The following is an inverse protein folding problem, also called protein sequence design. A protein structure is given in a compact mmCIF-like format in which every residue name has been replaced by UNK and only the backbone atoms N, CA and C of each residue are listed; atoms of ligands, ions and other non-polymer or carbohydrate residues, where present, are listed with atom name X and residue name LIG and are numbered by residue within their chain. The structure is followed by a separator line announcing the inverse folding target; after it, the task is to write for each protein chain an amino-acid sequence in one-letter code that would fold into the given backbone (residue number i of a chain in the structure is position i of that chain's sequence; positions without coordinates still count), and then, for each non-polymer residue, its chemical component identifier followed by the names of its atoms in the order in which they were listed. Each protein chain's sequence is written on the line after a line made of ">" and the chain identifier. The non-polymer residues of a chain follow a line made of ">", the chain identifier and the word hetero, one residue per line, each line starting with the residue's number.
data_IF_845826833701
#
_entry.id   IF_845826833701
#
_cell.length_a   1.000
_cell.length_b   1.000
_cell.length_c   1.000
_cell.angle_alpha   90.00
_cell.angle_beta   90.00
_cell.angle_gamma   90.00
#
_symmetry.space_group_name_H-M   'P 1'
#
loop_
_entity.id
_entity.type
_entity.pdbx_description
1 polymer ?
#
# COMPACT_ATOMS: atom_id res chain seq x y z
N UNK A 1 22.31 -0.02 25.78
CA UNK A 1 22.01 -1.07 24.96
C UNK A 1 20.38 -0.61 24.33
N UNK A 2 20.24 -0.73 23.45
CA UNK A 2 18.61 0.13 22.93
C UNK A 2 17.74 -1.49 22.48
N UNK A 3 17.35 -1.85 24.06
CA UNK A 3 16.15 -3.46 24.24
C UNK A 3 14.73 -3.00 23.63
N UNK A 4 14.37 -3.98 22.55
CA UNK A 4 13.34 -3.92 22.19
C UNK A 4 12.63 -5.38 22.37
N UNK A 5 11.25 -5.41 22.66
CA UNK A 5 10.12 -6.73 22.76
C UNK A 5 10.09 -6.78 21.04
N UNK A 6 10.30 -6.16 20.20
CA UNK A 6 9.66 -6.09 18.64
C UNK A 6 10.90 -4.96 17.68
N UNK A 7 11.79 -5.33 16.75
CA UNK A 7 12.05 -4.48 15.90
C UNK A 7 11.38 -4.50 14.57
N UNK A 8 10.82 -3.86 13.97
CA UNK A 8 10.71 -3.80 12.84
C UNK A 8 11.37 -3.21 11.70
N UNK A 9 11.40 -3.78 10.51
CA UNK A 9 12.38 -3.41 9.79
C UNK A 9 11.40 -3.09 8.04
N UNK A 10 11.18 -2.18 7.66
CA UNK A 10 10.58 -1.01 6.98
C UNK A 10 9.71 -0.29 7.25
N UNK A 11 9.61 0.83 6.47
CA UNK A 11 8.53 1.72 7.01
C UNK A 11 7.46 1.92 5.86
N UNK A 12 6.89 0.60 5.02
CA UNK A 12 5.67 0.31 4.18
C UNK A 12 4.14 0.28 4.92
N UNK A 13 3.64 0.02 4.21
CA UNK A 13 2.08 -0.63 4.99
C UNK A 13 1.99 -1.66 6.28
N UNK A 14 3.29 -2.80 5.32
CA UNK A 14 3.02 -4.02 6.21
C UNK A 14 4.05 -3.65 7.57
N UNK A 15 4.92 -2.69 7.34
CA UNK A 15 5.92 -2.33 8.35
C UNK A 15 5.41 -1.81 9.90
N UNK A 16 4.80 -0.96 9.15
CA UNK A 16 3.94 0.36 10.00
C UNK A 16 2.81 -0.54 10.81
N UNK A 17 1.85 -1.28 9.91
CA UNK A 17 0.66 -2.22 10.80
C UNK A 17 1.14 -3.21 11.55
N UNK A 18 2.45 -3.90 11.59
CA UNK A 18 3.42 -5.02 12.34
C UNK A 18 3.56 -4.14 13.65
N UNK A 19 3.68 -2.85 13.13
CA UNK A 19 4.65 -1.87 14.67
C UNK A 19 3.64 -1.46 15.15
N UNK A 20 2.46 -1.05 15.34
CA UNK A 20 1.07 -0.62 15.25
C UNK A 20 0.95 -1.90 15.84
N UNK A 21 0.81 -2.83 15.51
CA UNK A 21 -0.07 -4.14 15.95
C UNK A 21 0.62 -4.48 17.27
N UNK A 22 1.83 -4.73 17.29
CA UNK A 22 3.23 -4.97 18.28
C UNK A 22 2.81 -3.86 19.65
N UNK A 23 2.78 -2.73 19.13
CA UNK A 23 2.07 -1.60 20.88
C UNK A 23 1.11 -2.00 21.06
N UNK A 24 -0.42 -2.46 20.17
CA UNK A 24 -1.44 -2.69 20.84
C UNK A 24 -1.50 -3.76 21.61
N UNK A 25 -0.93 -4.70 21.47
CA UNK A 25 0.01 -5.88 22.28
C UNK A 25 0.86 -5.71 23.54
N UNK A 26 1.29 -4.50 23.92
CA UNK A 26 1.71 -4.15 24.99
C UNK A 26 3.60 -4.23 24.70
N UNK A 27 3.85 -4.47 23.38
CA UNK A 27 5.01 -4.52 23.36
C UNK A 27 6.16 -3.08 22.84
N UNK A 28 6.99 -3.04 23.61
CA UNK A 28 8.17 -2.28 23.49
C UNK A 28 8.47 -2.17 21.91
N UNK A 29 8.11 -1.13 21.07
CA UNK A 29 8.16 -1.72 19.58
C UNK A 29 9.56 -0.59 18.85
N UNK A 30 10.10 -0.82 17.75
CA UNK A 30 10.93 0.24 17.53
C UNK A 30 10.91 0.09 15.74
N UNK A 31 10.46 0.81 15.06
CA UNK A 31 10.52 1.02 13.41
C UNK A 31 11.42 1.53 12.78
N UNK A 32 12.30 0.69 12.10
CA UNK A 32 13.36 1.05 11.24
C UNK A 32 12.96 1.65 9.60
N UNK A 33 12.91 2.52 9.22
CA UNK A 33 12.59 3.04 7.99
C UNK A 33 13.48 3.82 7.44
N UNK A 34 14.23 2.96 6.08
CA UNK A 34 15.08 3.62 5.12
C UNK A 34 14.81 4.85 4.70
N UNK A 35 13.47 4.97 4.18
CA UNK A 35 12.91 6.77 3.25
C UNK A 35 11.49 6.62 3.54
N UNK A 36 11.20 6.55 2.38
CA UNK A 36 9.66 6.99 1.89
C UNK A 36 9.43 5.71 1.08
N UNK A 37 8.15 5.10 1.93
CA UNK A 37 7.57 3.67 1.15
C UNK A 37 7.24 3.88 -0.07
N UNK A 38 6.58 3.09 -0.67
CA UNK A 38 5.53 2.25 -1.80
C UNK A 38 4.42 2.94 -1.89
N UNK A 39 3.79 3.55 -0.36
CA UNK A 39 2.49 4.20 -0.31
C UNK A 39 2.72 5.61 -0.90
N UNK A 40 3.88 6.14 -1.40
CA UNK A 40 3.99 7.01 -2.32
C UNK A 40 3.68 7.13 -3.38
N UNK A 41 3.45 5.84 -4.30
CA UNK A 41 3.65 5.20 -5.58
C UNK A 41 2.02 4.42 -5.72
N UNK A 42 1.46 4.56 -4.83
CA UNK A 42 -0.10 3.53 -4.42
C UNK A 42 -1.24 4.30 -5.04
N UNK A 43 -2.14 3.79 -5.12
CA UNK A 43 -3.80 4.27 -5.66
C UNK A 43 -4.09 4.81 -4.30
N UNK A 44 -3.89 4.66 -3.07
CA UNK A 44 -4.71 4.98 -1.84
C UNK A 44 -5.73 4.23 -1.46
N UNK A 45 -5.57 3.26 -2.27
CA UNK A 45 -7.16 2.26 -2.11
C UNK A 45 -6.03 0.69 -1.65
N UNK A 46 -6.95 0.13 -0.85
CA UNK A 46 -6.24 -1.71 -0.89
C UNK A 46 -6.45 -1.82 -1.08
N UNK A 47 -6.13 -3.21 -2.48
CA UNK A 47 -6.40 -4.21 -3.31
C UNK A 47 -6.00 -5.41 -2.27
N UNK A 48 -7.11 -6.51 -2.22
CA UNK A 48 -7.24 -7.71 -1.59
C UNK A 48 -7.39 -8.81 -2.80
N UNK A 49 -8.11 -9.00 -3.36
CA UNK A 49 -7.90 -9.77 -4.57
C UNK A 49 -8.83 -9.49 -5.38
N UNK A 50 -8.07 -9.02 -6.19
CA UNK A 50 -8.55 -8.26 -8.34
C UNK A 50 -8.62 -9.60 -8.80
N UNK A 51 -7.76 -10.58 -8.80
CA UNK A 51 -7.76 -11.60 -9.77
C UNK A 51 -7.23 -12.88 -8.94
N UNK A 52 -7.55 -14.17 -9.53
CA UNK A 52 -6.89 -15.36 -8.64
C UNK A 52 -5.26 -15.16 -9.31
N UNK A 53 -4.51 -16.23 -9.01
CA UNK A 53 -2.82 -16.36 -9.68
C UNK A 53 -3.39 -16.88 -11.21
N UNK A 54 -3.72 -17.92 -11.61
CA UNK A 54 -4.47 -18.11 -12.80
C UNK A 54 -5.09 -16.80 -13.83
N UNK A 55 -5.52 -15.62 -12.76
CA UNK A 55 -6.13 -14.50 -14.01
C UNK A 55 -7.49 -14.44 -14.00
N UNK A 56 -7.67 -14.96 -13.17
CA UNK A 56 -9.57 -15.13 -13.35
C UNK A 56 -10.04 -14.03 -12.97
N UNK A 57 -10.75 -13.21 -12.63
CA UNK A 57 -11.43 -11.58 -12.13
C UNK A 57 -12.40 -12.31 -10.93
N UNK A 58 -11.91 -11.90 -9.72
CA UNK A 58 -12.16 -11.72 -8.26
C UNK A 58 -13.51 -10.81 -7.84
N UNK A 59 -14.85 -11.13 -7.59
CA UNK A 59 -15.87 -10.01 -7.21
C UNK A 59 -15.55 -10.25 -5.85
N UNK A 60 -15.59 -11.94 -5.29
CA UNK A 60 -16.10 -11.70 -3.65
C UNK A 60 -14.43 -12.47 -2.95
N UNK A 61 -13.47 -11.45 -2.82
CA UNK A 61 -12.03 -11.67 -2.28
C UNK A 61 -11.73 -13.15 -1.44
N UNK A 62 -13.01 -12.41 -0.28
CA UNK A 62 -12.80 -13.75 0.58
C UNK A 62 -13.08 -15.00 0.41
N UNK A 63 -14.52 -15.13 -0.52
CA UNK A 63 -14.83 -16.50 -0.95
C UNK A 63 -14.05 -17.18 -1.67
N UNK A 64 -13.07 -16.14 -2.69
CA UNK A 64 -12.20 -16.76 -3.95
C UNK A 64 -10.75 -16.91 -2.97
N UNK A 65 -10.57 -16.40 -1.90
CA UNK A 65 -8.82 -17.09 -0.71
C UNK A 65 -9.62 -18.76 -0.46
N UNK A 66 -10.17 -19.16 -0.09
CA UNK A 66 -10.84 -20.77 0.25
C UNK A 66 -10.23 -21.30 -0.80
N UNK A 67 -10.05 -21.37 -2.00
CA UNK A 67 -9.62 -22.37 -3.06
C UNK A 67 -7.86 -22.18 -3.10
N UNK A 68 -7.61 -21.11 -2.40
CA UNK A 68 -6.02 -21.12 -2.81
C UNK A 68 -5.17 -22.14 -1.95
N UNK A 69 -5.46 -22.80 -0.89
CA UNK A 69 -4.29 -23.58 -0.27
C UNK A 69 -5.03 -24.98 -1.01
N UNK A 70 -5.59 -25.42 -1.94
CA UNK A 70 -5.26 -26.51 -3.13
C UNK A 70 -4.83 -26.12 -4.52
N UNK A 71 -5.03 -24.75 -5.15
CA UNK A 71 -4.64 -24.01 -6.51
C UNK A 71 -3.16 -23.77 -6.28
N UNK A 72 -3.09 -22.75 -5.21
CA UNK A 72 -1.88 -22.05 -4.90
C UNK A 72 -1.33 -22.41 -3.34
N UNK A 73 -0.49 -23.17 -3.01
CA UNK A 73 -0.66 -23.61 -1.18
C UNK A 73 0.88 -22.71 -0.97
N UNK A 74 1.25 -21.94 -2.24
CA UNK A 74 2.50 -21.07 -1.95
C UNK A 74 2.23 -19.62 -1.79
N UNK A 75 0.85 -19.18 -1.84
CA UNK A 75 0.33 -17.78 -1.97
C UNK A 75 0.48 -17.42 -0.48
N UNK A 76 0.67 -16.32 0.03
CA UNK A 76 0.64 -15.43 1.77
C UNK A 76 -0.35 -15.99 2.23
N UNK A 77 -1.55 -15.77 1.33
CA UNK A 77 -3.32 -15.99 2.26
C UNK A 77 -3.29 -17.16 2.27
N UNK A 78 -2.76 -18.23 2.00
CA UNK A 78 -2.85 -19.90 2.02
C UNK A 78 -2.30 -20.33 2.95
N UNK A 79 -1.18 -19.39 3.79
CA UNK A 79 -0.59 -19.50 5.18
C UNK A 79 -2.29 -19.37 6.43
N UNK A 80 -3.36 -18.91 5.87
CA UNK A 80 -3.90 -17.95 6.90
C UNK A 80 -5.46 -18.43 6.91
N UNK A 81 -6.48 -18.05 7.57
CA UNK A 81 -7.56 -17.82 7.44
C UNK A 81 -8.19 -16.67 6.80
N UNK A 82 -9.00 -16.96 5.87
CA UNK A 82 -10.04 -16.36 5.15
C UNK A 82 -10.15 -14.86 6.22
N UNK A 83 -11.19 -15.24 6.97
CA UNK A 83 -11.46 -14.55 8.46
C UNK A 83 -10.49 -14.03 8.94
N UNK A 84 -9.62 -14.54 9.11
CA UNK A 84 -8.06 -13.69 9.77
C UNK A 84 -7.60 -12.56 9.19
N UNK A 85 -7.97 -12.60 7.77
CA UNK A 85 -7.32 -11.20 6.39
C UNK A 85 -8.21 -10.17 6.68
N UNK A 86 -9.74 -10.89 6.73
CA UNK A 86 -10.84 -10.09 6.49
C UNK A 86 -10.97 -9.07 8.35
N UNK A 87 -10.57 -9.55 9.12
CA UNK A 87 -10.23 -8.77 10.81
C UNK A 87 -8.96 -7.99 10.77
N UNK A 88 -8.27 -8.80 9.86
CA UNK A 88 -6.66 -7.46 9.71
C UNK A 88 -7.17 -6.29 8.93
N UNK A 89 -7.52 -6.52 8.10
CA UNK A 89 -8.17 -5.41 7.60
C UNK A 89 -9.51 -4.44 8.09
N UNK A 90 -10.34 -5.06 8.81
CA UNK A 90 -11.19 -4.06 9.27
C UNK A 90 -10.11 -3.43 10.52
N UNK A 91 -9.56 -4.00 11.26
CA UNK A 91 -8.69 -3.48 12.37
C UNK A 91 -7.50 -2.14 11.69
N UNK A 92 -7.10 -2.40 10.10
CA UNK A 92 -7.08 -1.24 9.47
C UNK A 92 -7.35 -0.33 9.12
N UNK A 93 -9.01 -0.80 8.84
CA UNK A 93 -9.95 0.62 8.70
C UNK A 93 -10.28 1.30 9.93
N UNK A 94 -10.22 0.74 11.26
CA UNK A 94 -10.14 1.48 12.29
C UNK A 94 -8.75 2.39 12.78
N UNK A 95 -8.01 1.19 12.75
CA UNK A 95 -6.24 2.57 12.74
C UNK A 95 -6.61 4.01 11.94
N UNK A 96 -6.98 3.29 10.74
CA UNK A 96 -7.03 4.90 9.88
C UNK A 96 -8.00 5.73 9.98
N UNK A 97 -8.88 5.20 10.92
CA UNK A 97 -10.25 6.10 10.95
C UNK A 97 -9.86 6.66 11.78
N UNK A 98 -9.43 6.32 13.48
CA UNK A 98 -8.80 7.31 14.16
C UNK A 98 -7.88 8.07 13.85
N UNK A 99 -7.44 8.64 12.91
CA UNK A 99 -6.62 9.58 12.73
C UNK A 99 -7.29 10.17 11.15
N UNK A 100 -8.58 10.27 11.55
CA UNK A 100 -9.50 10.93 10.34
C UNK A 100 -9.50 10.26 9.11
N UNK A 101 -9.23 9.41 8.83
CA UNK A 101 -8.95 8.43 7.53
C UNK A 101 -9.59 7.26 7.28
N UNK A 102 -10.87 7.66 6.93
CA UNK A 102 -12.09 6.78 7.30
C UNK A 102 -11.76 5.69 5.67
N UNK A 103 -11.87 4.36 5.39
CA UNK A 103 -11.65 3.31 3.95
C UNK A 103 -12.98 3.10 3.95
N UNK A 104 -13.37 2.64 2.96
CA UNK A 104 -14.97 2.36 2.35
C UNK A 104 -14.70 1.14 1.48
N UNK A 105 -15.51 0.13 2.02
CA UNK A 105 -15.97 -0.80 1.35
C UNK A 105 -17.13 -1.12 0.94
N UNK A 106 -17.30 -2.04 -0.22
CA UNK A 106 -19.14 -2.27 -0.58
C UNK A 106 -19.65 -3.22 0.65
N UNK A 107 -21.16 -2.51 0.92
CA UNK A 107 -21.43 -3.78 2.09
C UNK A 107 -21.77 -5.64 2.39
N UNK A 108 -21.85 -5.23 0.55
CA UNK A 108 -21.55 -7.24 0.51
C UNK A 108 -19.83 -7.46 0.92
N UNK A 109 -19.24 -6.60 0.75
CA UNK A 109 -17.76 -6.94 0.79
C UNK A 109 -16.92 -7.44 -0.89
N UNK A 110 -17.95 -7.15 -1.65
CA UNK A 110 -17.21 -7.25 -3.07
C UNK A 110 -16.25 -6.48 -3.39
N UNK A 111 -15.73 -6.18 -3.91
CA UNK A 111 -15.09 -5.35 -4.86
C UNK A 111 -15.42 -4.50 -5.42
N UNK A 112 -15.06 -3.32 -5.62
CA UNK A 112 -15.53 -2.07 -6.31
C UNK A 112 -14.17 -1.93 -7.19
N UNK A 113 -14.71 -1.04 -7.97
CA UNK A 113 -13.99 -0.59 -9.08
C UNK A 113 -13.43 0.80 -8.74
N UNK A 114 -12.66 1.37 -9.18
CA UNK A 114 -11.82 2.78 -9.26
C UNK A 114 -11.70 2.93 -10.56
N UNK A 115 -11.88 4.71 -10.88
CA UNK A 115 -11.13 4.92 -12.40
C UNK A 115 -10.20 5.24 -11.87
N UNK A 116 -9.08 5.15 -13.19
CA UNK A 116 -8.07 5.13 -13.24
C UNK A 116 -7.12 6.88 -13.88
N UNK A 117 -6.59 7.48 -13.63
CA UNK A 117 -5.83 8.70 -14.51
C UNK A 117 -5.44 8.19 -15.84
N UNK A 118 -6.22 7.06 -15.98
CA UNK A 118 -5.76 7.02 -17.84
C UNK A 118 -7.61 6.16 -18.03
N UNK A 119 -8.42 6.42 -17.58
CA UNK A 119 -9.57 6.46 -17.98
C UNK A 119 -9.89 4.76 -18.00
N UNK A 120 -9.02 3.74 -17.09
CA UNK A 120 -9.22 2.95 -16.94
C UNK A 120 -10.08 2.39 -15.85
N UNK A 121 -10.63 1.10 -15.34
CA UNK A 121 -11.27 0.38 -14.29
C UNK A 121 -9.96 -0.61 -13.63
N UNK A 122 -10.02 -0.24 -11.97
CA UNK A 122 -8.90 -0.99 -11.27
C UNK A 122 -10.04 -1.63 -10.29
N UNK A 123 -9.89 -2.96 -9.69
CA UNK A 123 -10.82 -3.47 -8.98
C UNK A 123 -9.74 -3.51 -7.63
N UNK A 124 -10.58 -3.09 -6.28
CA UNK A 124 -10.66 -2.98 -5.19
C UNK A 124 -11.31 -3.04 -4.15
N UNK A 125 -10.93 -3.09 -2.79
CA UNK A 125 -11.35 -3.78 -1.67
C UNK A 125 -11.94 -2.41 -0.82
N UNK A 126 -10.64 -1.45 -0.34
CA UNK A 126 -11.07 -0.41 0.39
C UNK A 126 -10.47 0.78 -0.16
N UNK A 127 -11.45 1.95 0.16
CA UNK A 127 -11.04 3.17 -0.68
C UNK A 127 -11.59 4.22 -0.11
N UNK A 128 -10.69 5.37 0.02
CA UNK A 128 -10.06 6.32 0.38
C UNK A 128 -11.97 7.43 0.62
N UNK A 129 -12.01 8.41 0.95
CA UNK A 129 -13.44 9.24 0.47
C UNK A 129 -12.97 9.98 -0.47
N UNK A 130 -13.92 9.89 -1.09
CA UNK A 130 -14.01 10.67 -2.79
C UNK A 130 -13.20 9.85 -3.71
N UNK A 131 -13.22 8.68 -3.74
CA UNK A 131 -12.91 7.74 -4.77
C UNK A 131 -14.27 6.92 -4.76
N UNK A 132 -14.60 7.35 -6.10
CA UNK A 132 -15.68 6.76 -6.63
C UNK A 132 -16.21 5.05 -6.61
N UNK A 133 -16.68 4.14 -6.14
CA UNK A 133 -16.89 2.68 -6.29
C UNK A 133 -17.72 2.44 -7.15
N UNK A 134 -17.19 2.05 -8.45
CA UNK A 134 -17.85 1.69 -9.48
C UNK A 134 -18.39 0.76 -9.56
N UNK A 135 -19.11 -0.13 -9.61
CA UNK A 135 -19.90 -1.58 -9.84
C UNK A 135 -20.55 -2.04 -11.34
N UNK A 136 -21.45 -1.19 -11.98
CA UNK A 136 -21.90 -1.24 -12.75
C UNK A 136 -22.69 0.02 -13.45
N UNK A 137 -23.59 0.27 -14.50
CA UNK A 137 -23.67 1.17 -15.30
C UNK A 137 -24.16 2.66 -13.84
N UNK A 138 -23.56 3.76 -14.86
CA UNK A 138 -23.31 4.97 -14.08
C UNK A 138 -24.63 5.65 -13.90
N UNK A 139 -24.93 6.16 -12.56
CA UNK A 139 -25.70 6.58 -12.67
C UNK A 139 -25.85 8.79 -12.99
N UNK A 140 -24.76 8.25 -13.10
CA UNK A 140 -24.49 9.90 -13.60
C UNK A 140 -24.91 10.78 -15.06
N UNK A 141 -25.47 11.74 -15.07
CA UNK A 141 -26.07 12.40 -16.13
C UNK A 141 -24.87 12.73 -17.28
N UNK A 142 -23.57 13.03 -16.42
CA UNK A 142 -22.11 13.57 -17.24
C UNK A 142 -21.22 13.43 -16.05
N UNK A 143 -19.91 12.93 -17.16
CA UNK A 143 -18.25 12.40 -16.11
C UNK A 143 -17.91 13.38 -16.70
N UNK A 144 -17.20 14.36 -15.55
CA UNK A 144 -16.07 15.68 -16.65
C UNK A 144 -15.09 15.51 -15.31
N UNK A 145 -14.22 15.23 -16.52
CA UNK A 145 -12.30 15.35 -16.02
C UNK A 145 -12.18 16.60 -15.93
N UNK A 146 -11.37 17.15 -14.82
CA UNK A 146 -10.84 18.24 -14.66
C UNK A 146 -9.38 18.54 -14.88
N UNK A 147 -9.40 18.84 -16.07
CA UNK A 147 -7.97 19.51 -16.58
C UNK A 147 -7.03 20.83 -15.90
N UNK A 148 -6.00 20.76 -14.90
CA UNK A 148 -5.80 22.23 -14.29
C UNK A 148 -4.93 22.62 -15.27
N UNK A 149 -4.81 23.78 -15.83
CA UNK A 149 -3.73 24.57 -16.77
C UNK A 149 -2.14 24.59 -16.43
N UNK A 150 -1.60 23.95 -17.57
CA UNK A 150 -0.37 23.45 -17.32
C UNK A 150 0.03 22.46 -16.20
N UNK A 151 -0.94 21.37 -16.05
CA UNK A 151 -0.72 20.68 -15.14
C UNK A 151 -0.51 18.96 -15.93
N UNK A 152 0.83 18.65 -16.30
CA UNK A 152 0.93 17.48 -17.23
C UNK A 152 0.68 16.05 -16.32
N UNK A 153 0.64 16.28 -15.44
CA UNK A 153 0.73 14.75 -14.69
C UNK A 153 -0.90 14.10 -14.87
N UNK A 154 -2.15 14.54 -15.50
CA UNK A 154 -2.89 13.99 -15.50
C UNK A 154 -3.36 14.66 -17.35
N UNK A 155 -3.94 14.09 -18.37
CA UNK A 155 -4.14 13.50 -18.95
C UNK A 155 -5.86 13.49 -19.32
N UNK A 156 -7.08 14.34 -18.83
CA UNK A 156 -8.23 14.45 -18.99
C UNK A 156 -8.35 14.05 -20.65
N UNK A 157 -8.18 13.64 -21.56
CA UNK A 157 -8.70 13.45 -22.97
C UNK A 157 -8.13 12.27 -23.12
N UNK A 158 -6.84 11.74 -22.81
CA UNK A 158 -7.11 10.24 -22.72
C UNK A 158 -7.96 9.58 -21.85
N UNK A 159 -7.75 9.79 -20.65
CA UNK A 159 -8.75 8.96 -19.64
C UNK A 159 -10.12 9.07 -20.22
N UNK A 160 -10.85 10.18 -20.55
CA UNK A 160 -12.28 10.56 -21.30
C UNK A 160 -12.45 9.14 -22.66
N UNK A 161 -10.99 9.08 -23.98
CA UNK A 161 -11.29 8.09 -24.81
C UNK A 161 -10.96 6.95 -24.36
N UNK A 162 -9.94 6.51 -23.05
CA UNK A 162 -10.15 5.35 -22.96
C UNK A 162 -11.67 4.77 -21.89
N UNK A 163 -12.34 5.64 -21.20
CA UNK A 163 -13.22 4.91 -20.45
C UNK A 163 -14.42 5.30 -21.16
N UNK A 164 -14.78 5.68 -22.81
CA UNK A 164 -15.52 5.90 -23.35
C UNK A 164 -15.67 4.45 -24.11
N UNK A 165 -14.78 3.76 -23.99
CA UNK A 165 -14.60 2.17 -24.78
C UNK A 165 -15.21 1.14 -23.76
N UNK A 166 -15.30 1.50 -22.60
CA UNK A 166 -16.06 0.68 -21.22
C UNK A 166 -17.71 0.57 -21.30
N UNK A 167 -18.34 -0.44 -21.69
CA UNK A 167 -19.94 -0.54 -21.37
C UNK A 167 -20.34 -0.19 -20.41
N UNK A 168 -20.05 0.47 -19.62
CA UNK A 168 -20.66 0.92 -18.25
C UNK A 168 -20.92 2.26 -18.24
N UNK A 169 -20.02 2.96 -19.05
CA UNK A 169 -20.44 4.44 -19.55
C UNK A 169 -20.57 4.57 -21.30
N UNK A 170 -21.08 4.05 -21.72
CA UNK A 170 -21.43 4.63 -23.02
C UNK A 170 -23.15 5.18 -23.24
N UNK A 171 -23.71 5.15 -21.85
CA UNK A 171 -24.84 5.71 -21.57
C UNK A 171 -24.97 7.15 -21.18
N UNK A 172 -23.24 7.63 -20.87
CA UNK A 172 -23.11 8.87 -20.04
C UNK A 172 -22.16 9.90 -20.78
N UNK A 173 -22.63 10.62 -21.14
CA UNK A 173 -21.52 12.09 -21.76
C UNK A 173 -20.06 12.35 -20.72
N UNK A 174 -19.18 12.01 -21.51
CA UNK A 174 -18.11 12.22 -20.97
C UNK A 174 -17.26 13.50 -21.35
N UNK A 175 -17.27 14.35 -20.45
CA UNK A 175 -16.37 15.82 -20.83
C UNK A 175 -15.46 16.27 -19.75
N UNK A 176 -15.05 17.77 -20.13
CA UNK A 176 -13.81 17.91 -19.42
C UNK A 176 -14.40 19.43 -18.95
N UNK A 177 -13.39 19.99 -18.46
CA UNK A 177 -13.41 21.20 -17.06
C UNK A 177 -12.40 21.63 -17.25
N UNK A 178 -11.82 22.46 -18.04
CA UNK A 178 -10.20 23.31 -17.92
C UNK A 178 -10.73 24.34 -16.91
N UNK A 179 -9.93 24.07 -15.69
CA UNK A 179 -9.58 25.45 -14.44
C UNK A 179 -8.23 25.58 -14.42
N UNK A 180 -8.32 27.30 -13.98
CA UNK A 180 -6.82 28.04 -14.10
C UNK A 180 -6.71 28.20 -12.94
N UNK A 181 -5.70 27.64 -11.66
CA UNK A 181 -5.37 28.21 -10.26
C UNK A 181 -4.39 29.16 -10.33
N UNK A 182 -4.95 29.96 -9.66
CA UNK A 182 -3.95 31.40 -9.45
C UNK A 182 -2.90 31.39 -8.82
N UNK A 183 -1.84 32.17 -9.10
CA UNK A 183 -0.73 31.53 -9.00
C UNK A 183 0.18 30.50 -9.64
N UNK A 184 -0.48 29.71 -10.32
CA UNK A 184 0.43 28.56 -11.12
C UNK A 184 1.46 29.57 -12.11
N UNK A 185 0.80 30.42 -12.71
CA UNK A 185 1.70 31.64 -13.26
C UNK A 185 3.27 32.04 -12.71
N UNK A 186 3.12 32.40 -11.28
CA UNK A 186 4.83 32.18 -10.70
C UNK A 186 5.37 30.66 -10.56
N UNK A 187 4.71 29.77 -11.14
CA UNK A 187 5.53 28.16 -11.07
C UNK A 187 5.65 27.78 -12.18
N UNK A 188 5.69 28.61 -13.40
CA UNK A 188 5.93 28.19 -15.04
C UNK A 188 7.46 28.60 -14.81
N UNK A 189 8.10 28.91 -14.18
CA UNK A 189 10.07 29.09 -15.24
C UNK A 189 10.40 28.00 -15.64
N UNK A 190 9.76 26.30 -15.35
CA UNK A 190 10.02 26.04 -16.29
C UNK A 190 8.65 24.55 -15.90
N UNK A 191 7.71 24.27 -17.17
CA UNK A 191 6.67 24.00 -17.21
C UNK A 191 6.51 22.47 -16.67
N UNK A 192 7.71 21.65 -16.34
CA UNK A 192 7.85 20.62 -15.87
C UNK A 192 8.01 20.44 -14.06
N UNK A 193 8.03 21.92 -13.63
CA UNK A 193 7.66 22.09 -12.32
C UNK A 193 6.87 21.88 -11.69
N UNK A 194 5.40 22.26 -12.22
CA UNK A 194 4.03 22.00 -11.74
C UNK A 194 3.42 20.61 -11.22
N UNK A 195 4.08 20.46 -10.25
CA UNK A 195 3.93 18.84 -9.49
C UNK A 195 2.66 19.06 -8.82
N UNK A 196 2.06 17.81 -8.35
CA UNK A 196 0.18 17.62 -7.21
C UNK A 196 0.76 18.59 -6.03
N UNK A 197 1.59 18.44 -5.24
CA UNK A 197 2.12 19.14 -4.55
C UNK A 197 1.86 20.26 -4.46
N UNK A 198 2.64 20.97 -5.24
CA UNK A 198 2.39 22.57 -5.66
C UNK A 198 1.27 22.85 -5.69
N UNK A 199 0.36 22.27 -6.99
CA UNK A 199 -0.92 22.83 -6.59
C UNK A 199 -1.63 22.82 -5.55
N UNK A 200 -1.51 21.67 -4.52
CA UNK A 200 -1.82 21.31 -3.27
C UNK A 200 -1.29 22.64 -2.25
N UNK A 201 -0.63 22.85 -2.63
CA UNK A 201 -0.11 24.24 -1.76
C UNK A 201 -0.51 25.35 -1.97
N UNK A 202 -0.71 25.75 -3.23
CA UNK A 202 -1.68 27.01 -3.75
C UNK A 202 -3.26 27.08 -3.08
N UNK A 203 -3.60 25.52 -3.86
CA UNK A 203 -5.28 25.70 -3.00
C UNK A 203 -5.34 25.48 -1.43
N UNK A 204 -4.67 26.16 -1.16
CA UNK A 204 -4.69 26.19 0.85
C UNK A 204 -4.84 27.69 1.03
N UNK A 205 -4.53 28.67 -0.33
CA UNK A 205 -4.54 29.85 -0.13
C UNK A 205 -6.19 30.32 -0.66
N UNK A 206 -6.74 30.62 0.02
CA UNK A 206 -8.57 31.27 0.16
C UNK A 206 -8.61 32.19 -1.61
N UNK A 207 -7.93 32.12 -1.99
CA UNK A 207 -7.88 32.92 -3.45
C UNK A 207 -8.54 32.39 -4.75
N UNK A 208 -7.46 31.12 -4.42
CA UNK A 208 -7.22 29.67 -5.52
C UNK A 208 -8.17 28.81 -4.97
N UNK A 209 -8.35 28.42 -4.15
CA UNK A 209 -9.38 27.78 -3.60
C UNK A 209 -10.79 28.37 -4.08
N UNK A 210 -11.21 29.44 -4.01
CA UNK A 210 -12.53 29.61 -4.03
C UNK A 210 -12.49 30.28 -5.54
N UNK A 211 -11.87 30.01 -6.19
CA UNK A 211 -11.76 30.32 -7.84
C UNK A 211 -11.63 28.90 -8.23
N UNK A 212 -11.16 27.84 -7.89
CA UNK A 212 -11.87 26.55 -7.99
C UNK A 212 -13.20 26.35 -8.02
N UNK A 213 -13.50 26.12 -6.58
CA UNK A 213 -14.57 26.37 -6.47
C UNK A 213 -15.69 26.99 -7.45
N UNK A 214 -15.61 28.36 -8.01
CA UNK A 214 -16.29 28.86 -8.68
C UNK A 214 -16.66 28.34 -10.59
N UNK A 215 -15.22 28.20 -10.65
CA UNK A 215 -14.82 27.51 -11.81
C UNK A 215 -15.91 26.04 -11.92
N UNK A 216 -15.56 25.23 -10.63
CA UNK A 216 -16.20 23.74 -11.43
C UNK A 216 -18.08 24.32 -11.17
N UNK A 217 -18.55 24.83 -10.05
CA UNK A 217 -19.96 25.08 -10.09
C UNK A 217 -20.65 25.83 -11.35
N UNK A 218 -19.51 26.60 -12.44
CA UNK A 218 -19.77 27.20 -13.34
C UNK A 218 -20.51 26.03 -14.58
N UNK A 219 -19.38 24.82 -13.85
CA UNK A 219 -19.70 23.78 -15.47
C UNK A 219 -20.02 22.56 -15.51
N UNK A 220 -20.21 22.25 -13.96
CA UNK A 220 -20.71 20.93 -13.23
C UNK A 220 -22.20 21.56 -12.45
N UNK A 221 -22.99 20.59 -12.51
CA UNK A 221 -24.01 20.43 -11.58
C UNK A 221 -24.05 19.25 -10.80
N UNK A 222 -25.37 19.12 -9.67
CA UNK A 222 -25.19 17.51 -8.89
C UNK A 222 -25.88 16.10 -9.80
N UNK A 223 -26.23 16.17 -10.77
CA UNK A 223 -26.35 15.14 -11.71
C UNK A 223 -24.71 14.73 -12.19
N UNK A 224 -23.85 15.50 -11.70
CA UNK A 224 -22.30 14.97 -12.75
C UNK A 224 -21.74 14.47 -11.26
N UNK A 225 -20.42 13.70 -11.95
CA UNK A 225 -19.45 12.81 -11.45
C UNK A 225 -18.11 13.88 -12.00
N UNK A 226 -17.42 14.42 -11.09
CA UNK A 226 -16.14 15.65 -11.54
C UNK A 226 -15.42 14.82 -11.00
N UNK A 227 -14.43 14.14 -11.84
CA UNK A 227 -13.00 13.56 -11.77
C UNK A 227 -11.93 14.46 -11.97
N UNK A 228 -11.38 14.47 -10.64
CA UNK A 228 -10.47 15.34 -9.98
C UNK A 228 -9.40 14.74 -9.88
N UNK A 229 -7.85 15.36 -10.27
CA UNK A 229 -6.41 14.79 -9.96
C UNK A 229 -6.11 15.01 -8.48
N UNK A 230 -5.52 14.46 -8.06
CA UNK A 230 -5.40 14.53 -6.47
C UNK A 230 -4.32 15.51 -6.44
N UNK A 231 -4.56 16.68 -6.38
CA UNK A 231 -3.98 18.20 -6.22
C UNK A 231 -4.47 18.25 -4.69
N UNK A 232 -5.28 18.19 -3.93
CA UNK A 232 -5.66 18.77 -2.87
C UNK A 232 -5.07 18.44 -1.37
N UNK A 233 -3.92 19.17 -1.16
CA UNK A 233 -3.75 19.16 0.25
C UNK A 233 -2.18 18.09 0.25
N UNK A 234 -1.78 17.75 1.34
CA UNK A 234 -0.52 17.31 1.36
C UNK A 234 -0.68 16.48 2.89
N UNK A 235 -1.06 15.25 2.90
CA UNK A 235 -1.26 14.83 4.10
C UNK A 235 -2.84 14.93 4.78
N UNK A 236 -3.04 16.26 4.39
CA UNK A 236 -4.53 17.02 4.95
C UNK A 236 -5.53 17.55 4.23
N UNK A 237 -5.38 16.30 3.00
CA UNK A 237 -6.35 16.92 1.66
C UNK A 237 -7.71 16.95 1.81
N UNK A 238 -8.35 15.57 2.52
CA UNK A 238 -9.76 15.32 2.42
C UNK A 238 -10.55 16.21 3.83
N UNK A 239 -9.61 17.09 3.87
CA UNK A 239 -10.28 18.10 4.86
C UNK A 239 -10.45 19.45 3.54
N UNK A 240 -9.76 19.37 2.73
CA UNK A 240 -10.20 20.52 1.67
C UNK A 240 -11.25 20.05 0.79
N UNK A 241 -10.79 18.60 0.17
CA UNK A 241 -11.95 17.99 -0.43
C UNK A 241 -13.44 18.04 0.21
N UNK A 242 -13.31 17.82 1.41
CA UNK A 242 -14.98 18.42 2.19
C UNK A 242 -15.78 19.58 2.37
N UNK A 243 -14.17 20.46 2.21
CA UNK A 243 -14.98 21.72 2.40
C UNK A 243 -15.31 22.16 0.52
N UNK A 244 -14.18 21.53 -0.84
CA UNK A 244 -14.80 21.65 -1.73
C UNK A 244 -16.52 20.99 -2.60
N UNK A 245 -16.43 20.32 -1.41
CA UNK A 245 -17.88 18.96 -1.65
C UNK A 245 -18.57 20.33 -0.90
N UNK A 246 -18.72 21.36 0.12
CA UNK A 246 -19.71 21.22 0.97
C UNK A 246 -19.74 22.54 0.15
N UNK A 247 -19.13 23.23 -0.15
CA UNK A 247 -19.23 24.76 -1.15
C UNK A 247 -19.94 24.33 -2.31
N UNK A 248 -19.75 23.17 -2.89
CA UNK A 248 -20.04 23.14 -4.22
C UNK A 248 -21.25 22.52 -4.42
N UNK A 249 -21.38 21.53 -3.51
CA UNK A 249 -22.20 20.75 -3.54
C UNK A 249 -22.11 19.23 -4.60
N UNK A 250 -20.89 19.00 -5.24
CA UNK A 250 -20.48 18.43 -6.05
C UNK A 250 -20.05 16.84 -5.53
N UNK A 251 -20.41 15.92 -6.59
CA UNK A 251 -20.02 14.82 -6.42
C UNK A 251 -18.70 14.22 -7.03
N UNK A 252 -17.59 13.98 -6.13
CA UNK A 252 -16.36 14.07 -6.57
C UNK A 252 -15.67 12.72 -6.47
N UNK A 253 -14.91 12.65 -7.76
CA UNK A 253 -14.00 11.34 -7.89
C UNK A 253 -12.35 12.04 -7.88
N UNK A 254 -11.63 11.74 -7.02
CA UNK A 254 -10.16 12.05 -6.60
C UNK A 254 -9.46 10.83 -7.43
N UNK A 255 -8.32 11.09 -8.26
CA UNK A 255 -8.09 10.20 -8.99
C UNK A 255 -6.32 10.34 -8.26
N UNK A 256 -5.16 9.09 -8.12
CA UNK A 256 -3.73 9.37 -7.78
C UNK A 256 -3.11 8.96 -9.46
N UNK A 257 -2.76 10.51 -9.49
CA UNK A 257 -1.52 11.20 -10.72
C UNK A 257 -0.48 10.89 -10.45
N UNK A 258 0.65 10.94 -11.40
CA UNK A 258 1.65 10.91 -11.12
C UNK A 258 2.18 10.51 -9.78
N UNK A 259 3.23 10.15 -9.36
CA UNK A 259 3.66 10.30 -7.98
C UNK A 259 4.36 11.84 -8.07
N UNK A 260 3.88 12.09 -6.47
CA UNK A 260 4.13 11.38 -5.48
C UNK A 260 2.27 10.78 -5.81
N UNK A 261 1.80 10.13 -4.63
CA UNK A 261 0.85 9.83 -4.49
C UNK A 261 -0.15 10.50 -3.24
N UNK A 262 -0.50 11.12 -3.24
CA UNK A 262 -1.02 12.30 -2.53
C UNK A 262 -2.33 11.47 -1.40
N UNK A 263 -3.06 10.57 -1.72
CA UNK A 263 -3.90 9.98 -1.35
C UNK A 263 -2.99 8.56 -0.31
N UNK A 264 -1.90 7.97 -1.12
CA UNK A 264 -0.91 7.17 -0.33
C UNK A 264 0.08 7.50 0.87
N UNK A 265 0.23 8.82 0.81
CA UNK A 265 1.06 10.01 1.58
C UNK A 265 -0.02 10.17 2.82
N UNK A 266 -1.29 10.07 2.67
CA UNK A 266 -2.60 10.17 3.83
C UNK A 266 -2.61 8.99 4.41
N UNK A 267 -2.11 7.42 3.65
CA UNK A 267 -2.14 6.51 4.99
C UNK A 267 -1.19 5.96 5.63
N UNK A 268 0.17 6.60 5.02
CA UNK A 268 1.72 6.85 5.36
C UNK A 268 1.88 7.82 6.89
N UNK A 269 1.15 8.74 6.39
CA UNK A 269 1.03 9.61 7.59
C UNK A 269 0.11 9.62 8.62
N UNK A 270 -0.82 8.84 8.72
CA UNK A 270 -2.26 8.36 9.65
C UNK A 270 -1.47 7.05 10.31
N UNK A 271 -0.82 6.17 9.51
CA UNK A 271 -0.26 5.37 10.64
C UNK A 271 1.34 5.85 11.11
N UNK A 272 1.82 5.87 10.73
CA UNK A 272 3.04 7.06 11.45
C UNK A 272 2.40 7.93 12.77
N UNK A 273 1.40 8.81 12.67
CA UNK A 273 0.76 9.45 13.63
C UNK A 273 0.22 8.54 14.86
N UNK A 274 -0.18 7.57 14.22
CA UNK A 274 -1.13 6.85 15.11
C UNK A 274 0.03 5.66 15.84
N UNK A 275 1.03 5.62 15.02
CA UNK A 275 2.06 4.76 15.89
C UNK A 275 2.54 5.54 17.03
N UNK A 276 3.72 6.76 16.99
CA UNK A 276 4.54 7.49 17.30
C UNK A 276 3.19 7.98 18.41
N UNK A 277 1.93 8.59 18.32
CA UNK A 277 1.24 8.16 19.47
C UNK A 277 0.44 7.23 20.63
N UNK A 278 1.38 6.29 20.04
CA UNK A 278 0.86 4.85 20.95
C UNK A 278 2.16 5.13 21.58
N UNK A 279 3.45 5.62 21.40
CA UNK A 279 4.70 5.57 22.00
C UNK A 279 5.32 4.61 21.44
N UNK A 280 5.07 4.36 20.25
CA UNK A 280 6.58 3.63 19.08
C UNK A 280 7.70 4.36 18.70
N UNK A 281 8.71 4.00 18.84
CA UNK A 281 10.23 4.45 18.27
C UNK A 281 9.86 4.49 16.94
N UNK A 282 10.73 5.53 16.20
CA UNK A 282 10.42 5.19 14.82
C UNK A 282 12.15 5.78 14.48
N UNK A 283 12.94 5.42 13.85
CA UNK A 283 14.35 5.15 13.07
C UNK A 283 13.68 5.67 11.54
N UNK A 284 13.74 7.17 11.83
CA UNK A 284 13.35 7.47 10.15
C UNK A 284 14.75 8.08 9.21
N UNK A 285 14.89 7.42 8.34
CA UNK A 285 15.92 7.87 7.33
C UNK A 285 17.46 6.50 7.35
N UNK A 286 16.88 5.68 8.50
CA UNK A 286 17.84 4.67 8.77
C UNK A 286 17.51 2.94 8.06
N UNK A 287 18.69 2.67 7.80
CA UNK A 287 19.09 1.30 7.42
C UNK A 287 19.21 0.43 7.92
N UNK A 288 18.85 -1.28 8.05
CA UNK A 288 19.69 -2.14 8.64
C UNK A 288 20.29 -2.79 7.47
N UNK A 289 21.47 -3.10 7.96
CA UNK A 289 22.60 -3.51 6.50
C UNK A 289 23.52 -4.82 7.38
N UNK A 290 23.01 -5.32 8.70
CA UNK A 290 23.37 -6.59 9.05
C UNK A 290 22.52 -7.07 10.39
N UNK A 291 23.27 -8.42 10.43
CA UNK A 291 22.49 -8.62 11.74
C UNK A 291 23.26 -9.97 12.33
N UNK A 292 23.43 -10.40 13.75
CA UNK A 292 24.30 -10.99 14.00
C UNK A 292 23.55 -11.95 14.61
N UNK A 293 23.98 -13.22 14.42
CA UNK A 293 22.98 -14.80 14.56
C UNK A 293 23.78 -15.45 15.70
N UNK A 294 22.71 -16.23 16.63
CA UNK A 294 23.53 -17.89 17.37
C UNK A 294 23.60 -18.98 16.82
N UNK A 295 24.36 -19.75 17.37
CA UNK A 295 24.29 -21.37 16.92
C UNK A 295 22.91 -21.69 16.12
N UNK A 296 21.73 -21.39 17.29
CA UNK A 296 20.55 -21.93 17.39
C UNK A 296 19.59 -21.23 16.09
N UNK A 297 20.22 -20.10 15.56
CA UNK A 297 19.28 -19.43 14.39
C UNK A 297 18.61 -18.51 15.04
N UNK A 298 18.86 -17.87 16.23
CA UNK A 298 18.54 -16.60 16.73
C UNK A 298 18.89 -15.45 16.08
N UNK A 299 18.45 -14.42 15.51
CA UNK A 299 18.66 -13.20 15.59
C UNK A 299 18.92 -12.11 16.81
N UNK A 300 20.43 -12.18 17.22
CA UNK A 300 20.52 -11.71 18.21
C UNK A 300 20.75 -10.06 18.25
N UNK A 301 20.95 -9.47 17.45
CA UNK A 301 20.85 -7.98 17.18
C UNK A 301 21.20 -7.88 15.70
N UNK A 302 20.73 -6.28 15.34
CA UNK A 302 20.51 -5.78 14.16
C UNK A 302 21.73 -4.52 14.30
N UNK A 303 22.95 -4.18 12.89
CA UNK A 303 23.27 -3.32 12.52
C UNK A 303 22.58 -2.29 11.64
N UNK A 304 22.80 -1.25 11.95
CA UNK A 304 21.94 0.36 11.46
C UNK A 304 22.57 1.19 10.54
N UNK A 305 22.44 1.99 9.97
CA UNK A 305 23.84 2.79 9.08
C UNK A 305 23.72 3.92 9.89
N UNK A 306 23.24 4.34 10.79
CA UNK A 306 22.94 5.64 11.87
C UNK A 306 23.35 5.90 13.35
N UNK A 307 23.26 4.57 13.37
CA UNK A 307 23.53 4.02 14.98
C UNK A 307 25.03 3.61 15.22
N UNK A 308 25.27 3.68 14.21
CA UNK A 308 27.26 3.27 13.96
C UNK A 308 27.58 1.81 14.59
N UNK A 309 28.43 1.55 15.62
CA UNK A 309 28.08 0.31 16.62
C UNK A 309 27.35 0.35 17.75
N UNK A 310 26.42 0.76 17.69
CA UNK A 310 25.23 0.49 18.83
C UNK A 310 24.74 -0.27 18.00
N UNK A 311 24.43 -1.70 19.00
CA UNK A 311 23.42 -2.74 18.12
C UNK A 311 21.96 -2.59 18.82
N UNK A 312 21.50 -2.86 17.58
CA UNK A 312 20.12 -2.44 18.38
C UNK A 312 19.27 -4.11 18.75
N UNK A 313 19.22 -4.33 19.92
CA UNK A 313 18.35 -5.57 20.32
C UNK A 313 16.91 -5.74 20.46
N UNK A 314 16.73 -6.85 19.70
CA UNK A 314 14.64 -7.44 19.75
C UNK A 314 14.27 -8.70 20.27
N UNK A 315 13.83 -9.32 20.96
CA UNK A 315 12.84 -10.43 21.03
C UNK A 315 12.84 -11.02 19.63
N UNK A 316 12.17 -10.18 19.47
CA UNK A 316 11.33 -10.84 17.81
C UNK A 316 11.81 -9.68 16.89
N UNK A 317 11.76 -10.10 15.81
CA UNK A 317 12.23 -9.53 14.52
C UNK A 317 11.22 -9.61 13.10
N UNK A 318 10.83 -8.34 12.75
CA UNK A 318 9.35 -8.42 11.86
C UNK A 318 10.61 -7.44 10.51
N UNK A 319 10.58 -8.49 9.54
CA UNK A 319 10.94 -7.81 7.93
C UNK A 319 10.12 -7.50 7.37
N UNK A 320 10.01 -6.35 7.19
CA UNK A 320 8.88 -5.62 6.37
C UNK A 320 9.55 -4.66 4.62
N UNK A 321 10.83 -4.95 4.92
CA UNK A 321 11.51 -4.61 3.78
C UNK A 321 11.00 -4.22 2.11
N UNK A 322 9.89 -4.74 1.89
CA UNK A 322 8.99 -5.02 0.40
C UNK A 322 10.13 -5.39 -0.26
N UNK A 323 9.54 -5.23 -1.73
CA UNK A 323 10.13 -6.07 -2.43
C UNK A 323 11.56 -5.04 -3.75
N UNK A 324 11.51 -5.15 -4.81
CA UNK A 324 12.22 -4.50 -5.45
C UNK A 324 12.55 -3.35 -5.04
N UNK A 325 11.34 -2.48 -5.49
CA UNK A 325 11.68 -1.21 -5.62
C UNK A 325 11.87 -0.45 -4.42
N UNK A 326 11.42 -1.08 -3.31
CA UNK A 326 11.60 -0.74 -1.59
C UNK A 326 13.43 -1.22 -1.36
N UNK A 327 14.01 -2.15 -1.99
CA UNK A 327 15.48 -2.96 -2.20
C UNK A 327 15.16 -3.62 -1.00
N UNK A 328 14.33 -4.02 -0.74
CA UNK A 328 13.85 -5.64 0.17
C UNK A 328 14.45 -6.75 -0.63
N UNK A 329 14.52 -6.38 -2.43
CA UNK A 329 14.90 -7.69 -2.82
C UNK A 329 16.00 -7.14 -3.63
N UNK A 330 17.02 -7.26 -4.10
CA UNK A 330 18.09 -7.23 -5.08
C UNK A 330 18.57 -8.15 -6.11
N UNK A 331 17.84 -7.85 -6.95
CA UNK A 331 18.50 -7.97 -8.72
C UNK A 331 19.61 -8.02 -8.88
N UNK A 332 20.10 -8.85 -9.70
CA UNK A 332 22.14 -8.92 -10.46
C UNK A 332 21.53 -9.70 -11.65
N UNK A 333 22.41 -10.30 -12.34
CA UNK A 333 22.23 -10.30 -13.81
C UNK A 333 21.90 -12.11 -13.77
N UNK A 334 22.47 -12.48 -12.31
CA UNK A 334 22.39 -13.98 -12.33
C UNK A 334 21.46 -14.39 -10.80
N UNK A 335 21.86 -13.77 -10.09
CA UNK A 335 20.55 -13.92 -8.74
C UNK A 335 19.64 -13.16 -8.53
N UNK A 336 18.78 -13.10 -7.38
CA UNK A 336 18.32 -12.40 -6.40
C UNK A 336 18.25 -12.32 -5.31
N UNK A 337 18.51 -11.66 -4.48
CA UNK A 337 18.51 -12.23 -3.19
C UNK A 337 17.90 -10.80 -2.10
N UNK A 338 18.13 -11.42 -0.71
CA UNK A 338 17.58 -10.54 0.24
C UNK A 338 18.79 -10.09 0.70
N UNK A 339 18.94 -8.76 0.56
CA UNK A 339 20.45 -8.11 1.09
C UNK A 339 20.76 -8.02 2.67
N UNK A 340 19.78 -8.04 3.52
CA UNK A 340 20.22 -7.37 4.64
C UNK A 340 20.92 -8.75 5.42
N UNK A 341 20.16 -10.45 5.15
CA UNK A 341 20.59 -11.38 6.15
C UNK A 341 21.08 -12.21 5.43
N UNK A 342 20.92 -12.23 4.02
CA UNK A 342 20.72 -13.34 2.90
C UNK A 342 19.64 -14.08 3.55
N UNK A 343 18.86 -14.57 3.55
CA UNK A 343 17.68 -15.05 3.34
C UNK A 343 17.77 -15.54 2.40
N UNK A 344 17.18 -17.31 2.65
CA UNK A 344 16.74 -18.23 0.97
C UNK A 344 15.79 -17.64 0.55
N UNK A 345 15.33 -17.77 -1.10
CA UNK A 345 14.80 -17.41 -1.74
C UNK A 345 14.08 -18.47 -2.68
N UNK A 346 12.83 -18.03 -2.97
CA UNK A 346 11.80 -18.69 -4.21
C UNK A 346 12.04 -17.67 -5.33
N UNK A 347 13.00 -18.36 -6.00
CA UNK A 347 13.28 -17.62 -7.92
C UNK A 347 13.46 -18.83 -8.71
N UNK A 348 13.18 -18.58 -9.45
CA UNK A 348 13.43 -19.55 -10.92
C UNK A 348 15.25 -19.15 -11.16
N UNK A 349 15.55 -20.75 -11.74
CA UNK A 349 17.04 -20.48 -11.37
C UNK A 349 17.87 -20.15 -13.03
N UNK A 350 16.74 -20.03 -13.92
CA UNK A 350 17.17 -19.34 -15.09
C UNK A 350 16.41 -18.39 -15.65
N UNK A 351 17.43 -17.00 -15.42
CA UNK A 351 16.47 -15.74 -16.17
C UNK A 351 15.57 -15.48 -17.34
N UNK A 352 16.00 -16.63 -17.96
CA UNK A 352 14.71 -16.69 -19.40
C UNK A 352 13.74 -16.77 -18.65
N UNK A 353 13.42 -17.38 -17.68
CA UNK A 353 12.13 -17.68 -17.46
C UNK A 353 11.70 -16.82 -16.34
N UNK A 354 12.23 -15.78 -15.68
CA UNK A 354 11.70 -14.72 -14.87
C UNK A 354 10.74 -13.98 -15.55
N UNK A 355 10.64 -13.90 -17.10
CA UNK A 355 9.55 -12.92 -17.67
C UNK A 355 8.90 -13.32 -18.74
N UNK A 356 7.26 -13.76 -19.00
CA UNK A 356 7.06 -13.56 -20.02
C UNK A 356 7.99 -12.95 -21.28
N UNK A 357 7.57 -13.47 -22.50
CA UNK A 357 8.23 -13.01 -23.82
C UNK A 357 7.47 -11.70 -24.41
N UNK A 358 6.28 -11.56 -24.65
CA UNK A 358 5.84 -10.43 -23.88
C UNK A 358 5.45 -9.59 -23.00
N UNK A 359 5.82 -7.92 -23.87
CA UNK A 359 6.28 -7.13 -22.00
C UNK A 359 4.67 -6.44 -22.00
N UNK A 360 3.87 -7.06 -22.51
CA UNK A 360 1.82 -6.76 -22.20
C UNK A 360 1.53 -8.21 -22.11
N UNK A 361 2.10 -9.05 -21.50
CA UNK A 361 1.59 -10.14 -21.35
C UNK A 361 0.32 -10.38 -20.35
N UNK A 362 -0.89 -11.04 -21.47
CA UNK A 362 -2.32 -11.15 -20.27
C UNK A 362 -2.05 -12.14 -18.85
N UNK A 363 -0.52 -12.82 -18.83
CA UNK A 363 -0.11 -13.84 -16.87
C UNK A 363 1.02 -12.86 -16.50
N UNK A 364 0.96 -13.08 -15.68
CA UNK A 364 1.95 -12.65 -14.34
C UNK A 364 2.96 -12.76 -15.12
N UNK A 365 4.45 -11.91 -14.92
CA UNK A 365 5.60 -12.06 -15.03
C UNK A 365 6.37 -12.66 -13.71
N UNK A 366 7.06 -14.29 -13.48
CA UNK A 366 7.54 -14.88 -12.32
C UNK A 366 7.83 -14.11 -11.57
N UNK A 367 8.67 -12.81 -11.66
CA UNK A 367 10.17 -12.79 -10.99
C UNK A 367 8.94 -11.33 -10.37
N UNK A 368 7.93 -11.00 -10.21
CA UNK A 368 7.50 -10.27 -9.25
C UNK A 368 6.88 -11.27 -8.44
N UNK A 369 6.47 -13.04 -8.38
CA UNK A 369 6.43 -13.93 -7.35
C UNK A 369 7.44 -14.35 -6.57
N UNK A 370 8.68 -13.53 -7.08
CA UNK A 370 10.29 -13.97 -6.36
C UNK A 370 9.92 -13.30 -4.95
N UNK A 371 10.75 -14.00 -4.09
CA UNK A 371 10.38 -13.58 -2.85
C UNK A 371 11.11 -14.50 -1.80
N UNK A 372 11.47 -14.00 -0.16
CA UNK A 372 11.53 -14.82 0.83
C UNK A 372 11.08 -15.82 1.00
N UNK A 373 11.65 -17.02 1.03
CA UNK A 373 10.94 -18.72 1.32
C UNK A 373 10.50 -18.51 2.37
N UNK A 374 9.86 -19.11 3.29
CA UNK A 374 9.39 -18.79 4.35
C UNK A 374 8.15 -19.99 4.63
N UNK A 375 8.47 -20.56 5.97
CA UNK A 375 7.30 -21.34 6.31
C UNK A 375 5.95 -21.20 6.86
N UNK A 376 5.16 -22.11 6.87
CA UNK A 376 3.64 -21.63 7.43
C UNK A 376 3.72 -20.35 8.33
N UNK A 377 4.55 -19.83 9.06
CA UNK A 377 4.39 -19.32 10.43
C UNK A 377 4.66 -18.09 10.10
N UNK A 378 5.39 -17.68 8.87
CA UNK A 378 6.34 -16.69 8.06
C UNK A 378 7.90 -16.42 8.32
N UNK A 379 8.22 -17.70 9.26
CA UNK A 379 9.55 -17.49 9.34
C UNK A 379 10.09 -17.70 8.38
N UNK A 380 11.66 -16.99 8.06
CA UNK A 380 12.12 -17.20 6.63
C UNK A 380 12.81 -18.47 6.93
N UNK A 381 13.65 -18.80 5.89
CA UNK A 381 15.02 -20.09 6.62
C UNK A 381 16.21 -19.40 6.11
N UNK A 382 17.34 -19.57 6.47
CA UNK A 382 18.86 -19.02 5.92
C UNK A 382 19.38 -20.41 6.02
N UNK A 383 20.11 -20.58 4.59
CA UNK A 383 21.13 -21.79 4.38
C UNK A 383 20.25 -23.17 4.86
N UNK A 384 19.01 -23.17 4.60
CA UNK A 384 18.09 -24.32 5.01
C UNK A 384 17.50 -24.29 6.17
N UNK A 385 18.07 -23.39 6.93
CA UNK A 385 17.29 -23.31 8.73
C UNK A 385 16.50 -22.69 9.10
N UNK A 386 15.34 -23.20 9.53
CA UNK A 386 14.68 -21.93 9.89
C UNK A 386 15.04 -20.93 10.38
N UNK A 387 14.67 -19.40 10.62
CA UNK A 387 15.21 -18.38 11.65
C UNK A 387 14.17 -18.46 13.08
N UNK A 388 14.75 -18.61 14.08
CA UNK A 388 13.65 -19.17 15.04
C UNK A 388 12.98 -17.24 15.71
N UNK A 389 13.28 -16.27 15.69
CA UNK A 389 12.36 -15.02 15.69
C UNK A 389 12.77 -14.14 14.97
N UNK A 390 12.92 -14.66 13.72
CA UNK A 390 12.74 -13.49 12.54
C UNK A 390 11.16 -13.50 11.85
N UNK A 391 10.52 -13.09 11.14
CA UNK A 391 9.31 -13.38 10.91
C UNK A 391 9.20 -12.43 9.32
N UNK A 392 8.84 -12.94 8.00
CA UNK A 392 8.60 -11.91 6.82
C UNK A 392 7.16 -11.84 6.65
N UNK A 393 7.00 -10.54 6.28
CA UNK A 393 5.47 -10.03 5.86
C UNK A 393 5.22 -8.88 5.11
N UNK A 394 4.57 -8.66 4.13
CA UNK A 394 4.19 -7.97 3.10
C UNK A 394 4.72 -8.26 1.54
N UNK A 395 5.41 -7.53 0.66
CA UNK A 395 6.09 -7.73 -0.99
C UNK A 395 7.44 -8.63 -0.65
N UNK A 396 7.82 -8.59 0.64
CA UNK A 396 9.11 -9.17 0.60
C UNK A 396 9.11 -10.51 0.51
N UNK A 397 7.45 -11.24 0.84
CA UNK A 397 7.52 -12.79 0.88
C UNK A 397 7.63 -12.92 -0.59
N UNK A 398 7.94 -14.34 -1.31
CA UNK A 398 6.98 -15.41 -2.23
C UNK A 398 6.17 -15.66 -2.38
N UNK A 399 5.82 -16.28 -3.78
CA UNK A 399 4.36 -17.22 -3.91
C UNK A 399 3.53 -16.00 -4.70
N UNK A 400 3.57 -14.89 -5.29
CA UNK A 400 2.17 -14.40 -5.48
C UNK A 400 2.82 -12.81 -6.56
N UNK A 401 1.77 -12.41 -7.15
CA UNK A 401 1.92 -11.06 -8.17
C UNK A 401 0.95 -10.10 -7.49
N UNK A 402 1.57 -8.77 -6.47
CA UNK A 402 0.59 -7.98 -5.79
C UNK A 402 0.20 -7.26 -6.87
N UNK A 403 0.35 -7.36 -7.94
CA UNK A 403 0.36 -6.39 -9.40
C UNK A 403 -0.99 -6.92 -9.82
N UNK A 404 -0.50 -7.78 -10.53
CA UNK A 404 -1.33 -8.80 -11.20
C UNK A 404 -2.35 -9.19 -10.73
N UNK A 405 -2.57 -9.78 -9.39
CA UNK A 405 -3.96 -10.18 -9.05
C UNK A 405 -4.74 -9.06 -7.88
N UNK A 406 -3.84 -7.86 -7.76
CA UNK A 406 -4.62 -6.79 -7.14
C UNK A 406 -4.50 -6.98 -5.51
N UNK A 407 -3.66 -7.97 -5.36
CA UNK A 407 -3.61 -8.43 -3.41
C UNK A 407 -2.51 -7.58 -2.67
N UNK A 408 -1.58 -7.37 -3.06
CA UNK A 408 -0.62 -6.10 -2.44
C UNK A 408 -1.11 -5.33 -1.16
N UNK A 409 -1.79 -5.12 -1.16
CA UNK A 409 -2.28 -4.14 0.21
C UNK A 409 -2.95 -5.09 1.14
N UNK A 410 -3.89 -6.13 0.72
CA UNK A 410 -4.75 -6.96 1.65
C UNK A 410 -2.87 -7.71 2.53
N UNK A 411 -2.28 -8.56 1.42
CA UNK A 411 -1.46 -9.54 1.67
C UNK A 411 -0.69 -8.96 2.89
N UNK A 412 -0.33 -7.38 2.87
CA UNK A 412 0.89 -6.13 3.45
C UNK A 412 -0.15 -6.23 4.71
N UNK A 413 -1.00 -5.99 4.66
CA UNK A 413 -1.90 -5.82 5.75
C UNK A 413 -1.63 -7.60 6.94
N UNK A 414 -2.49 -8.15 6.38
CA UNK A 414 -2.86 -9.55 7.00
C UNK A 414 -1.54 -10.31 7.22
N UNK A 415 -0.69 -10.24 6.62
CA UNK A 415 0.66 -11.08 6.86
C UNK A 415 1.76 -10.18 8.05
N UNK A 416 1.29 -9.06 8.14
CA UNK A 416 1.92 -7.84 9.46
C UNK A 416 1.67 -8.21 10.49
N UNK A 417 -0.20 -8.82 10.62
CA UNK A 417 -0.89 -9.05 11.94
C UNK A 417 -0.60 -10.38 12.41
N UNK A 418 -0.60 -11.43 10.93
CA UNK A 418 -0.03 -12.89 11.69
C UNK A 418 1.45 -12.81 12.01
N UNK A 419 2.77 -12.26 11.63
CA UNK A 419 3.98 -12.91 12.24
C UNK A 419 3.81 -12.02 13.00
N UNK A 420 3.41 -10.87 13.74
CA UNK A 420 3.02 -10.24 15.19
C UNK A 420 2.38 -10.97 15.79
N UNK A 421 1.39 -11.95 15.52
CA UNK A 421 1.04 -13.05 16.52
C UNK A 421 1.85 -13.97 16.63
N UNK A 422 2.52 -14.27 15.74
CA UNK A 422 3.30 -15.63 15.63
C UNK A 422 4.34 -14.98 16.51
N UNK A 423 5.24 -13.81 16.50
CA UNK A 423 6.42 -13.22 17.27
C UNK A 423 5.70 -13.62 18.99
N UNK A 424 4.58 -12.94 18.90
CA UNK A 424 4.47 -12.47 20.29
C UNK A 424 3.94 -14.02 21.35
N UNK A 425 3.81 -15.26 19.96
CA UNK A 425 3.44 -16.74 20.42
C UNK A 425 4.94 -16.87 21.09
N UNK A 426 6.03 -17.03 21.00
CA UNK A 426 7.13 -17.26 21.46
C UNK A 426 6.82 -17.22 22.84
N UNK A 427 6.27 -16.65 23.33
CA UNK A 427 6.52 -16.28 25.18
C UNK A 427 5.65 -17.86 25.89
N UNK A 428 4.44 -18.32 25.08
CA UNK A 428 3.91 -19.18 25.45
C UNK A 428 4.31 -20.81 25.37
N UNK A 429 5.50 -20.44 24.17
CA UNK A 429 6.44 -22.00 24.56
C UNK A 429 7.52 -21.96 25.18
N UNK A 430 8.59 -20.82 25.26
CA UNK A 430 9.30 -20.52 26.20
C UNK A 430 8.96 -20.76 27.76
N UNK A 431 7.44 -20.23 28.08
CA UNK A 431 7.28 -20.08 29.66
C UNK A 431 6.67 -21.31 30.25
N UNK A 432 6.87 -22.35 29.16
CA UNK A 432 6.31 -23.57 29.63
C UNK A 432 7.56 -24.51 29.81
N UNK A 433 9.09 -24.13 29.16
CA UNK A 433 9.96 -25.23 29.40
C UNK A 433 10.43 -24.07 30.98
N UNK A 434 10.57 -23.42 30.51
CA UNK A 434 10.74 -22.30 32.85
C UNK A 434 9.83 -23.17 33.40
N UNK A 435 8.91 -23.45 33.67
CA UNK A 435 8.34 -23.73 34.73
C UNK A 435 8.21 -25.11 34.99
N UNK A 436 9.10 -25.49 34.23
CA UNK A 436 9.15 -27.22 34.84
C UNK A 436 10.46 -27.62 35.29
N UNK A 437 11.00 -26.36 36.19
CA UNK A 437 12.45 -27.11 36.87
C UNK A 437 12.12 -26.36 38.41
N UNK A 438 11.12 -26.96 38.82
CA UNK A 438 12.25 -27.23 40.56
C UNK A 438 11.52 -28.83 41.19
#
# INVERSE_FOLDING_TARGET
>A
MLNYDIAVIGGGIAGYCAALNAIEAGKKTVLISQGQSALHFSSGSIDVMAKTPSGERVEAPFSAMASLPQQHPEHPYSKMLPNFVRQSLYWLVDQLKEQGLPLHCQQDESNHYRITPLGTLKATWLSQPFVYQHRQNVAFKRLLFVAVDGYRDFQPLLAKDNLKKHPDFQHCEIGEIQVTIPGCEALRRNPNELRSIDIARLLKQPQAFNSLCHQLMKHATQEDLVIMPAIMGNGDGLVLLQQLRRQTNLTLHEVPTMPPSLLGIRIEEALQKRFLKQGGVLLKGDQVLSGEWDEQGHLTSISTRNLGDIPLHAQAYILASGSYFSQGLKASLDKIVEPIFGLDMVAKPHRRQWRNDQFFSASAHPFMAFGVETDAMFRPSLNGQVCQNLYCCGSVLSGYDPVFEGSGGGVAVSTALAAVQRAMGLKQAMSVEEECVL
#
